data_IF_596296888672
#
_entry.id   IF_596296888672
#
_cell.length_a   1.000
_cell.length_b   1.000
_cell.length_c   1.000
_cell.angle_alpha   90.00
_cell.angle_beta   90.00
_cell.angle_gamma   90.00
#
_symmetry.space_group_name_H-M   'P 1'
#
loop_
_entity.id
_entity.type
_entity.pdbx_description
1 polymer ?
#
# COMPACT_ATOMS: atom_id res chain seq x y z
N UNK A 1 6.97 -4.58 1.28
CA UNK A 1 5.71 -4.10 0.70
C UNK A 1 4.99 -5.52 0.20
N UNK A 2 3.86 -5.40 0.55
CA UNK A 2 3.14 -6.70 -0.25
C UNK A 2 3.24 -7.72 1.09
N UNK A 3 3.02 -6.68 1.99
CA UNK A 3 3.00 -7.57 3.49
C UNK A 3 1.48 -8.05 3.79
N UNK A 4 0.60 -8.02 3.51
CA UNK A 4 -0.89 -7.88 3.07
C UNK A 4 -1.29 -8.11 1.94
N UNK A 5 -2.08 -8.71 1.88
CA UNK A 5 -3.09 -8.61 0.38
C UNK A 5 -4.52 -9.50 0.48
N UNK A 6 -4.89 -9.56 -0.40
CA UNK A 6 -6.58 -10.36 -0.92
C UNK A 6 -6.40 -11.84 -0.63
N UNK A 7 -5.43 -12.42 -0.55
CA UNK A 7 -5.34 -13.72 -0.20
C UNK A 7 -5.32 -13.71 1.38
N UNK A 8 -4.96 -13.11 2.42
CA UNK A 8 -5.70 -13.27 3.71
C UNK A 8 -6.66 -13.63 3.85
N UNK A 9 -7.69 -12.61 3.24
CA UNK A 9 -9.36 -12.82 3.39
C UNK A 9 -9.82 -11.38 4.38
N UNK A 10 -8.94 -10.28 4.55
CA UNK A 10 -9.43 -9.44 5.65
C UNK A 10 -8.03 -8.36 5.07
N UNK A 11 -8.57 -7.74 5.12
CA UNK A 11 -7.74 -5.98 4.77
C UNK A 11 -6.81 -6.00 5.86
N UNK A 12 -5.54 -5.03 5.01
CA UNK A 12 -4.51 -4.95 6.15
C UNK A 12 -3.56 -4.36 5.21
N UNK A 13 -2.23 -3.55 5.84
CA UNK A 13 -1.58 -2.49 5.24
C UNK A 13 -0.50 -3.50 4.68
N UNK A 14 -0.67 -2.75 3.58
CA UNK A 14 0.58 -3.72 2.20
C UNK A 14 2.19 -3.55 2.47
N UNK A 15 2.33 -1.84 2.92
CA UNK A 15 3.34 -0.88 3.40
C UNK A 15 3.36 -0.42 4.56
N UNK A 16 3.25 -0.74 6.16
CA UNK A 16 3.61 -0.05 7.21
C UNK A 16 4.98 0.40 7.71
N UNK A 17 5.09 1.24 8.57
CA UNK A 17 6.35 1.65 8.91
C UNK A 17 6.34 0.45 9.83
N UNK A 18 5.57 -0.15 10.97
CA UNK A 18 6.05 -0.89 12.16
C UNK A 18 6.16 -2.60 11.66
N UNK A 19 5.71 -2.79 10.19
CA UNK A 19 6.53 -4.01 10.11
C UNK A 19 7.36 -4.13 9.19
N UNK A 20 7.93 -3.21 8.45
CA UNK A 20 8.86 -2.70 7.90
C UNK A 20 9.74 -2.87 8.63
N UNK A 21 10.05 -2.25 10.17
CA UNK A 21 10.81 -1.98 11.17
C UNK A 21 10.85 -3.49 11.83
N UNK A 22 9.75 -4.29 11.74
CA UNK A 22 10.04 -5.62 12.91
C UNK A 22 10.66 -6.50 12.04
N UNK A 23 10.50 -6.59 10.50
CA UNK A 23 11.29 -7.25 9.67
C UNK A 23 12.98 -6.87 9.64
N UNK A 24 13.15 -5.65 9.95
CA UNK A 24 14.63 -5.06 9.88
C UNK A 24 15.44 -5.65 11.37
N UNK A 25 14.59 -5.33 12.50
CA UNK A 25 14.98 -5.62 13.53
C UNK A 25 15.06 -7.46 13.20
N UNK A 26 14.32 -8.02 12.42
CA UNK A 26 14.52 -9.67 12.56
C UNK A 26 15.80 -9.79 11.98
N UNK A 27 16.18 -9.81 11.12
CA UNK A 27 17.51 -9.72 10.19
C UNK A 27 18.40 -9.49 10.97
N UNK A 28 18.39 -7.76 11.87
CA UNK A 28 19.45 -7.74 12.42
C UNK A 28 19.63 -8.23 13.70
N UNK A 29 18.71 -9.01 14.28
CA UNK A 29 18.72 -10.36 15.22
C UNK A 29 19.44 -11.43 14.96
N UNK A 30 19.23 -11.78 13.64
CA UNK A 30 20.16 -12.66 13.18
C UNK A 30 21.59 -12.39 12.66
N UNK A 31 22.28 -11.31 13.06
CA UNK A 31 23.51 -10.87 12.77
C UNK A 31 23.29 -10.14 11.58
N UNK A 32 22.71 -10.16 10.78
CA UNK A 32 22.75 -9.54 9.27
C UNK A 32 23.29 -7.57 9.98
N UNK A 33 23.96 -7.17 9.09
CA UNK A 33 24.68 -6.21 8.70
C UNK A 33 23.40 -5.66 7.88
N UNK A 34 22.71 -4.63 8.98
CA UNK A 34 21.85 -3.34 8.22
C UNK A 34 21.85 -2.70 6.74
N UNK A 35 23.05 -2.46 6.88
CA UNK A 35 24.02 -1.64 5.55
C UNK A 35 23.43 -2.50 4.03
N UNK A 36 23.59 -4.03 4.83
CA UNK A 36 23.18 -4.94 3.41
C UNK A 36 21.23 -4.88 3.24
N UNK A 37 20.54 -4.65 3.82
CA UNK A 37 18.87 -4.31 4.01
C UNK A 37 19.01 -3.23 3.02
N UNK A 38 17.57 -3.29 2.61
CA UNK A 38 17.10 -2.25 1.73
C UNK A 38 15.49 -2.30 1.89
N UNK A 39 15.18 -1.17 1.98
CA UNK A 39 13.44 -1.09 2.77
C UNK A 39 12.97 -0.91 1.06
N UNK A 40 12.06 -1.87 1.26
CA UNK A 40 10.42 -1.48 -0.42
C UNK A 40 9.58 -0.61 0.17
N UNK A 41 9.73 0.22 -1.09
CA UNK A 41 8.58 1.32 -1.08
C UNK A 41 7.56 0.67 -2.34
N UNK A 42 6.83 0.63 -2.13
CA UNK A 42 5.55 0.58 -3.39
C UNK A 42 4.99 1.98 -4.00
N UNK A 43 4.70 2.06 -4.69
CA UNK A 43 4.47 3.53 -5.37
C UNK A 43 3.07 2.84 -5.87
N UNK A 44 2.31 2.28 -5.90
CA UNK A 44 1.24 1.48 -6.74
C UNK A 44 0.23 1.06 -4.89
N UNK A 45 -1.07 0.81 -5.00
CA UNK A 45 -2.30 0.88 -3.72
C UNK A 45 -2.77 -0.74 -3.58
N UNK A 46 -2.68 -1.55 -2.87
CA UNK A 46 -3.25 -3.09 -2.74
C UNK A 46 -5.07 -2.19 -2.22
N UNK A 47 -5.44 -3.04 -3.37
CA UNK A 47 -7.30 -2.64 -2.97
C UNK A 47 -7.33 -4.18 -2.79
N UNK A 48 -8.84 -3.78 -1.73
CA UNK A 48 -9.46 -4.85 -0.59
C UNK A 48 -11.07 -4.77 -1.11
N UNK A 49 -11.63 -5.65 -1.62
CA UNK A 49 -13.45 -5.60 -0.75
C UNK A 49 -13.93 -6.05 -0.03
N UNK A 50 -14.30 -5.17 0.97
CA UNK A 50 -14.94 -5.49 2.07
C UNK A 50 -15.80 -5.96 1.96
N UNK A 51 -16.59 -7.35 2.63
CA UNK A 51 -18.19 -7.92 2.51
C UNK A 51 -18.44 -7.12 3.35
N UNK A 52 -18.05 -6.54 4.47
CA UNK A 52 -19.25 -5.47 5.41
C UNK A 52 -18.78 -4.51 5.56
N UNK A 53 -19.18 -3.34 5.55
CA UNK A 53 -19.24 -1.64 5.70
C UNK A 53 -19.47 -1.69 7.34
N UNK A 54 -17.98 -1.64 7.70
CA UNK A 54 -17.80 -1.17 9.67
C UNK A 54 -16.82 0.20 9.55
N UNK A 55 -17.25 1.30 9.35
CA UNK A 55 -16.41 2.17 9.75
C UNK A 55 -15.04 1.96 10.94
N UNK A 56 -16.06 1.74 12.04
CA UNK A 56 -14.96 1.45 13.39
C UNK A 56 -13.87 0.13 13.09
N UNK A 57 -14.22 -0.42 12.17
CA UNK A 57 -13.54 -1.68 11.71
C UNK A 57 -13.20 -2.12 10.46
N UNK A 58 -12.30 -1.25 9.68
CA UNK A 58 -11.71 -1.22 8.44
C UNK A 58 -10.42 -1.72 8.02
N UNK A 59 -9.83 -1.77 9.01
CA UNK A 59 -8.82 -2.62 9.03
C UNK A 59 -9.08 -3.86 9.72
N UNK A 60 -8.38 -4.82 8.84
CA UNK A 60 -8.84 -6.27 9.66
C UNK A 60 -10.44 -7.27 9.41
N UNK A 61 -11.12 -6.17 8.78
CA UNK A 61 -12.45 -6.71 8.02
C UNK A 61 -12.31 -7.47 6.86
N UNK A 62 -13.46 -8.56 7.01
CA UNK A 62 -13.28 -9.86 6.55
C UNK A 62 -13.25 -8.95 4.84
N UNK A 63 -12.07 -9.78 3.83
CA UNK A 63 -12.61 -9.13 2.45
C UNK A 63 -12.60 -9.89 1.22
N UNK A 64 -13.09 -9.70 0.32
CA UNK A 64 -13.60 -10.86 -0.43
C UNK A 64 -11.97 -11.87 -1.33
N UNK A 65 -11.70 -12.93 -1.21
CA UNK A 65 -10.41 -13.56 -1.61
C UNK A 65 -10.77 -14.13 -2.84
N UNK A 66 -9.67 -14.27 -3.63
CA UNK A 66 -9.32 -14.71 -4.60
C UNK A 66 -9.12 -16.26 -4.61
N UNK A 67 -9.86 -17.55 -4.92
CA UNK A 67 -9.93 -18.93 -5.03
C UNK A 67 -10.18 -19.24 -6.21
N UNK A 68 -9.39 -19.88 -6.76
CA UNK A 68 -9.66 -20.70 -7.79
C UNK A 68 -10.66 -21.77 -7.71
N UNK A 69 -11.62 -22.44 -8.37
CA UNK A 69 -12.51 -23.38 -8.69
C UNK A 69 -11.88 -24.25 -7.95
N UNK A 70 -10.48 -24.79 -8.33
CA UNK A 70 -9.69 -26.38 -8.29
C UNK A 70 -9.09 -25.89 -6.78
N UNK A 71 -8.94 -24.90 -5.56
CA UNK A 71 -8.24 -24.94 -4.43
C UNK A 71 -7.02 -24.40 -5.32
N UNK A 72 -6.27 -24.50 -6.24
CA UNK A 72 -4.88 -24.18 -6.90
C UNK A 72 -5.35 -22.83 -7.31
N UNK A 73 -4.52 -21.45 -7.00
CA UNK A 73 -4.65 -19.89 -7.99
C UNK A 73 -3.44 -20.17 -8.44
N UNK A 74 -3.80 -20.55 -10.02
CA UNK A 74 -3.31 -20.16 -11.48
C UNK A 74 -2.70 -18.72 -11.83
N UNK A 75 -1.70 -18.44 -12.25
CA UNK A 75 -1.19 -17.45 -12.86
C UNK A 75 -2.08 -16.58 -13.40
N UNK A 76 -3.22 -17.43 -14.41
CA UNK A 76 -4.65 -16.73 -14.93
C UNK A 76 -5.33 -15.85 -14.22
N UNK A 77 -5.83 -17.02 -13.25
CA UNK A 77 -6.74 -16.76 -11.94
C UNK A 77 -6.35 -15.25 -11.41
N UNK A 78 -4.80 -14.98 -11.06
CA UNK A 78 -4.39 -13.88 -10.37
C UNK A 78 -4.50 -13.16 -11.34
N UNK A 79 -4.14 -12.89 -12.48
CA UNK A 79 -4.67 -11.95 -13.79
C UNK A 79 -5.74 -11.71 -13.80
N UNK A 80 -7.16 -12.33 -13.73
CA UNK A 80 -8.23 -12.17 -13.89
C UNK A 80 -9.05 -11.21 -12.96
N UNK A 81 -8.37 -11.70 -11.25
CA UNK A 81 -9.07 -11.05 -10.30
C UNK A 81 -8.08 -10.12 -9.66
N UNK A 82 -6.58 -9.63 -10.61
CA UNK A 82 -6.55 -8.44 -10.73
C UNK A 82 -6.80 -7.20 -11.85
N UNK A 83 -7.42 -7.86 -12.92
CA UNK A 83 -7.91 -7.33 -13.56
C UNK A 83 -9.25 -6.93 -13.19
N UNK A 84 -10.37 -7.97 -12.47
CA UNK A 84 -11.60 -7.56 -11.61
C UNK A 84 -11.25 -6.38 -10.95
N UNK A 85 -10.24 -6.92 -9.67
CA UNK A 85 -9.92 -5.76 -9.03
C UNK A 85 -9.37 -4.27 -9.81
N UNK A 86 -8.50 -4.69 -10.54
CA UNK A 86 -8.15 -3.76 -11.16
C UNK A 86 -8.89 -2.41 -11.94
N UNK A 87 -10.27 -3.22 -12.56
CA UNK A 87 -10.87 -2.65 -13.17
C UNK A 87 -11.90 -1.14 -12.83
N UNK A 88 -11.56 -1.18 -11.61
CA UNK A 88 -12.60 0.39 -10.94
C UNK A 88 -10.69 0.85 -10.03
N UNK A 89 -9.78 0.03 -10.02
CA UNK A 89 -9.06 0.42 -9.45
C UNK A 89 -7.44 0.47 -9.65
N UNK A 90 -7.30 0.14 -10.90
CA UNK A 90 -6.11 1.13 -11.37
C UNK A 90 -6.00 2.47 -10.93
N UNK A 91 -5.83 2.84 -9.64
CA UNK A 91 -5.04 4.35 -9.47
C UNK A 91 -3.61 3.89 -10.52
N UNK A 92 -4.57 4.47 -11.88
CA UNK A 92 -3.87 3.77 -13.11
C UNK A 92 -2.55 4.86 -13.18
N UNK A 93 -1.57 3.70 -13.37
CA UNK A 93 -0.15 4.03 -13.18
C UNK A 93 0.51 4.09 -11.99
N UNK A 94 -0.32 5.05 -10.71
CA UNK A 94 0.41 5.84 -9.69
C UNK A 94 -0.47 5.71 -8.44
N UNK A 95 -0.07 5.10 -7.91
CA UNK A 95 -0.47 4.87 -6.13
C UNK A 95 -0.18 6.36 -5.58
N UNK A 96 1.10 6.98 -5.93
CA UNK A 96 1.38 8.50 -5.27
C UNK A 96 -0.12 9.03 -5.70
N UNK A 97 0.16 9.66 -7.34
CA UNK A 97 -0.72 10.28 -8.34
C UNK A 97 -2.55 9.86 -7.41
N UNK A 98 -2.96 8.95 -6.94
CA UNK A 98 -4.11 8.98 -6.35
C UNK A 98 -4.01 9.98 -5.19
N UNK A 99 -3.22 10.10 -4.41
CA UNK A 99 -3.26 10.92 -3.46
C UNK A 99 -3.35 12.17 -3.36
N UNK A 100 -2.25 12.50 -4.48
CA UNK A 100 -2.73 14.38 -4.74
C UNK A 100 -3.68 14.66 -5.64
N UNK A 101 -4.27 13.98 -7.01
CA UNK A 101 -5.73 14.52 -7.65
C UNK A 101 -6.46 13.89 -7.14
N UNK A 102 -6.78 12.86 -6.34
CA UNK A 102 -8.02 12.44 -5.50
C UNK A 102 -8.77 12.58 -6.83
N UNK A 103 -8.79 12.47 -8.35
CA UNK A 103 -9.51 12.07 -9.34
C UNK A 103 -10.43 10.44 -9.11
N UNK A 104 -10.91 9.99 -8.30
CA UNK A 104 -11.82 9.00 -8.58
C UNK A 104 -12.86 9.65 -9.46
N UNK A 105 -13.21 8.94 -10.83
CA UNK A 105 -14.66 9.20 -11.70
C UNK A 105 -15.82 9.66 -10.77
N UNK A 106 -16.33 9.52 -9.51
CA UNK A 106 -17.04 9.98 -8.85
C UNK A 106 -16.38 11.14 -7.85
N UNK A 107 -15.68 12.01 -8.24
CA UNK A 107 -15.17 13.00 -7.51
C UNK A 107 -14.51 12.69 -5.96
N UNK A 108 -13.85 12.07 -5.82
CA UNK A 108 -13.82 11.13 -4.46
C UNK A 108 -14.56 11.23 -3.81
N UNK A 109 -16.20 11.19 -3.72
CA UNK A 109 -16.95 10.76 -3.31
C UNK A 109 -17.18 10.02 -2.18
N UNK A 110 -17.54 9.69 -0.56
CA UNK A 110 -17.60 9.09 -0.12
C UNK A 110 -15.84 8.54 0.77
N UNK A 111 -14.86 8.80 -0.33
CA UNK A 111 -13.56 8.57 -0.10
C UNK A 111 -13.10 9.01 1.39
N UNK A 112 -12.59 8.50 2.68
CA UNK A 112 -12.02 8.93 3.48
C UNK A 112 -10.45 8.13 3.94
N UNK A 113 -9.61 9.24 3.70
CA UNK A 113 -8.17 8.87 3.39
C UNK A 113 -7.83 8.91 4.63
N UNK A 114 -6.92 8.09 5.47
CA UNK A 114 -6.67 7.82 6.94
C UNK A 114 -4.89 7.60 7.03
N UNK A 115 -4.33 8.31 7.34
CA UNK A 115 -2.75 8.01 8.23
C UNK A 115 -2.88 7.36 9.75
N UNK A 116 -2.30 6.15 9.83
CA UNK A 116 -2.45 5.46 11.13
C UNK A 116 -0.93 5.58 11.88
N UNK A 117 -1.15 6.77 12.55
CA UNK A 117 -0.03 6.87 13.11
C UNK A 117 0.61 5.79 14.19
N UNK A 118 0.08 4.81 14.38
CA UNK A 118 0.33 3.53 15.39
C UNK A 118 1.26 2.81 14.43
N UNK A 119 0.67 2.44 13.47
CA UNK A 119 1.76 1.46 12.27
C UNK A 119 2.17 2.07 11.39
N UNK A 120 2.01 3.41 11.43
CA UNK A 120 2.83 4.58 9.91
C UNK A 120 2.52 4.03 8.92
N UNK A 121 1.22 3.79 8.97
CA UNK A 121 0.80 3.31 7.17
C UNK A 121 -0.08 4.09 6.60
N UNK A 122 -0.22 4.45 5.34
CA UNK A 122 -1.76 5.13 4.86
C UNK A 122 -2.76 3.98 4.12
N UNK A 123 -3.93 4.20 4.53
CA UNK A 123 -4.95 3.64 3.93
C UNK A 123 -6.57 4.86 3.57
N UNK A 124 -7.24 4.28 2.43
CA UNK A 124 -8.57 4.66 2.42
C UNK A 124 -9.78 3.82 2.41
N UNK A 125 -10.63 4.15 2.37
CA UNK A 125 -12.21 3.39 2.66
C UNK A 125 -13.04 4.14 1.62
N UNK A 126 -13.95 3.49 1.21
CA UNK A 126 -15.36 4.33 0.86
C UNK A 126 -16.50 3.59 1.65
N UNK A 127 -17.35 4.57 2.32
CA UNK A 127 -18.49 4.26 2.85
C UNK A 127 -19.72 4.65 2.07
N UNK A 128 -19.43 5.42 1.15
CA UNK A 128 -20.70 5.78 0.27
C UNK A 128 -21.42 4.82 -0.37
N UNK A 129 -22.70 4.48 -0.16
CA UNK A 129 -23.56 3.39 -0.49
C UNK A 129 -24.04 3.64 -2.21
N UNK A 130 -24.06 4.93 -3.05
CA UNK A 130 -24.64 5.00 -3.88
C UNK A 130 -23.01 4.93 -5.17
N UNK A 131 -22.15 4.90 -4.26
CA UNK A 131 -20.41 4.61 -5.26
C UNK A 131 -20.40 3.41 -5.62
N UNK A 132 -19.45 3.45 -6.53
CA UNK A 132 -19.55 2.31 -7.03
C UNK A 132 -17.88 1.76 -6.57
N UNK A 133 -17.23 2.39 -5.71
CA UNK A 133 -16.33 2.72 -4.67
C UNK A 133 -17.08 1.46 -2.99
N UNK A 134 -18.06 1.68 -3.33
CA UNK A 134 -18.78 1.36 -1.83
C UNK A 134 -18.15 -0.06 -1.36
N UNK A 135 -17.53 -0.48 -0.14
CA UNK A 135 -17.30 -0.97 0.74
C UNK A 135 -15.31 -1.52 0.35
N UNK A 136 -14.45 -0.50 -0.56
CA UNK A 136 -13.29 -0.61 -1.01
C UNK A 136 -12.59 -0.02 0.15
N UNK A 137 -11.90 -0.76 0.48
CA UNK A 137 -10.16 -0.68 1.26
C UNK A 137 -8.83 -0.54 0.42
N UNK A 138 -8.25 0.68 0.73
CA UNK A 138 -6.68 0.30 -0.32
C UNK A 138 -5.90 0.81 0.92
N UNK A 139 -4.83 -0.05 0.26
CA UNK A 139 -3.52 0.37 1.11
C UNK A 139 -2.50 0.93 0.53
N UNK A 140 -1.66 2.15 0.45
CA UNK A 140 -0.66 3.08 0.12
C UNK A 140 -0.19 3.63 0.92
N UNK A 141 1.28 3.99 -0.22
CA UNK A 141 2.52 4.81 0.32
C UNK A 141 2.00 6.00 0.08
N UNK A 142 1.85 7.05 1.37
CA UNK A 142 1.86 8.47 1.03
C UNK A 142 3.60 8.82 1.36
N UNK A 143 3.43 10.35 1.05
CA UNK A 143 4.75 11.33 1.75
C UNK A 143 4.94 11.52 3.22
N UNK A 144 3.76 10.78 4.10
CA UNK A 144 4.20 10.88 5.49
C UNK A 144 5.13 9.51 5.94
N UNK A 145 4.51 8.23 5.55
CA UNK A 145 5.13 7.20 5.45
C UNK A 145 6.42 7.05 4.98
N UNK A 146 6.23 7.55 3.14
CA UNK A 146 7.51 7.49 2.93
C UNK A 146 8.35 7.84 3.55
N UNK A 147 8.36 9.29 4.22
CA UNK A 147 9.47 9.84 5.29
C UNK A 147 9.83 8.93 6.19
N UNK A 148 8.45 8.35 7.50
CA UNK A 148 8.84 7.85 8.27
C UNK A 148 10.13 6.82 7.74
N UNK A 149 10.23 6.10 6.67
CA UNK A 149 11.18 5.33 5.76
C UNK A 149 12.14 5.60 5.71
N UNK A 150 12.47 6.66 5.45
CA UNK A 150 13.58 7.71 4.59
C UNK A 150 14.30 8.10 6.24
N UNK A 151 13.83 8.92 7.10
CA UNK A 151 14.19 8.77 8.81
C UNK A 151 14.91 7.68 9.43
N UNK A 152 13.82 6.93 9.30
CA UNK A 152 14.49 5.26 9.73
C UNK A 152 15.69 4.78 8.98
N UNK A 153 15.93 4.92 7.70
CA UNK A 153 17.19 4.62 6.66
C UNK A 153 18.28 5.38 7.31
N UNK A 154 17.84 6.41 7.40
CA UNK A 154 19.44 7.79 7.58
C UNK A 154 19.65 7.32 9.35
N UNK A 155 18.48 6.94 10.46
CA UNK A 155 18.63 7.24 12.03
C UNK A 155 19.63 6.10 11.81
N UNK A 156 19.56 4.51 10.87
CA UNK A 156 19.87 3.25 11.56
C UNK A 156 21.35 2.17 10.57
N UNK A 157 21.17 3.24 9.30
CA UNK A 157 22.05 3.16 8.51
C UNK A 157 21.97 1.48 7.99
N UNK A 158 20.51 1.53 7.97
CA UNK A 158 19.41 0.63 6.70
C UNK A 158 20.22 1.22 5.13
N UNK A 159 20.59 0.13 3.99
CA UNK A 159 21.39 0.35 3.39
C UNK A 159 20.99 1.53 2.31
N UNK A 160 19.62 0.92 2.21
CA UNK A 160 19.22 1.90 1.29
C UNK A 160 17.72 1.79 1.20
N UNK A 161 16.64 2.04 0.10
CA UNK A 161 15.19 1.90 -0.74
C UNK A 161 15.57 1.31 -1.66
N UNK A 162 14.79 0.31 -1.89
CA UNK A 162 14.00 -0.22 -3.29
C UNK A 162 12.88 0.30 -3.73
N UNK A 163 11.73 0.90 -5.48
CA UNK A 163 11.26 1.26 -5.67
C UNK A 163 10.58 0.57 -6.72
N UNK A 164 9.10 0.23 -6.32
CA UNK A 164 8.28 -0.42 -6.95
C UNK A 164 7.11 0.09 -7.38
N UNK A 165 7.06 1.04 -8.66
CA UNK A 165 7.41 1.17 -9.49
C UNK A 165 7.98 2.43 -10.09
N UNK A 166 9.06 2.68 -10.60
CA UNK A 166 9.28 4.81 -10.76
C UNK A 166 8.28 4.88 -11.58
N UNK A 167 7.78 4.13 -12.40
CA UNK A 167 6.84 4.91 -13.59
C UNK A 167 5.48 5.60 -12.90
N UNK A 168 4.94 4.84 -11.33
CA UNK A 168 3.76 5.13 -10.92
C UNK A 168 3.87 6.20 -10.13
N UNK A 169 4.87 6.80 -10.01
CA UNK A 169 5.24 8.37 -9.09
C UNK A 169 4.04 9.27 -10.03
N UNK A 170 4.35 10.53 -9.08
CA UNK A 170 3.40 11.75 -9.59
C UNK A 170 3.62 12.07 -11.04
N UNK A 171 3.05 13.04 -11.56
CA UNK A 171 3.53 14.07 -12.76
C UNK A 171 4.52 14.38 -12.68
N UNK A 172 4.55 15.64 -11.36
CA UNK A 172 6.09 16.22 -10.65
C UNK A 172 7.12 15.43 -9.77
N UNK A 173 6.52 13.92 -10.12
CA UNK A 173 8.04 13.30 -9.40
C UNK A 173 8.10 13.42 -7.64
N UNK A 174 7.39 13.43 -7.04
CA UNK A 174 7.06 13.92 -5.88
C UNK A 174 7.44 12.96 -4.54
N UNK A 175 7.59 11.83 -4.83
CA UNK A 175 8.15 10.60 -4.17
C UNK A 175 9.55 10.33 -4.18
N UNK A 176 9.63 10.04 -5.73
CA UNK A 176 11.17 10.09 -6.49
C UNK A 176 12.41 11.57 -5.96
N UNK A 177 11.62 12.83 -5.48
CA UNK A 177 12.18 13.87 -5.62
C UNK A 177 11.97 14.04 -3.84
N UNK A 178 11.52 13.45 -3.12
CA UNK A 178 11.47 13.30 -1.24
C UNK A 178 12.68 11.90 -1.34
N UNK A 179 12.58 11.09 -1.89
CA UNK A 179 13.74 10.20 -1.64
C UNK A 179 15.40 10.55 -2.02
N UNK A 180 15.22 11.23 -3.15
CA UNK A 180 16.99 11.85 -3.56
C UNK A 180 17.17 13.13 -2.81
N UNK A 181 16.28 14.13 -2.56
CA UNK A 181 16.27 15.31 -1.00
C UNK A 181 17.10 14.17 0.15
N UNK A 182 16.31 13.03 0.28
CA UNK A 182 16.99 12.63 2.00
C UNK A 182 17.88 11.55 1.45
N UNK A 183 18.21 11.16 0.32
CA UNK A 183 19.27 9.69 0.65
C UNK A 183 20.65 10.14 -0.46
N UNK A 184 20.19 11.04 -1.50
CA UNK A 184 21.06 11.25 -1.93
C UNK A 184 21.78 12.69 -2.28
N UNK A 185 21.83 13.01 -0.67
CA UNK A 185 23.03 14.04 -0.50
C UNK A 185 24.05 13.99 -0.03
#
# INVERSE_FOLDING_TARGET
YDMSGVWDGVTGHHTSFSDTKKVVDYFAGLGIDVGKLCIGTPFYALAFKMKEMNPMQVVGAPCETYRASSGIVTERDLKEFEAQASSGYRLEKDGARWQKDRDFDDGGKGWHLVYDKETGAAYAYNDEVDSKYYKWFLSYEDQLTLQKKLDYINDTGVGGIIIWEVDQDTQDYAFMNQIADQLLR
#
